data_IF_699394455835
#
_entry.id   IF_699394455835
#
_cell.length_a   1.000
_cell.length_b   1.000
_cell.length_c   1.000
_cell.angle_alpha   90.00
_cell.angle_beta   90.00
_cell.angle_gamma   90.00
#
_symmetry.space_group_name_H-M   'P 1'
#
loop_
_entity.id
_entity.type
_entity.pdbx_description
1 polymer ?
#
# COMPACT_ATOMS: atom_id res chain seq x y z
N UNK A 1 4.24 -21.60 26.62
CA UNK A 1 3.93 -20.55 26.39
C UNK A 1 4.94 -20.36 25.27
N UNK A 2 5.29 -21.20 24.48
CA UNK A 2 6.51 -21.74 22.93
C UNK A 2 5.55 -22.09 22.08
N UNK A 3 4.60 -22.64 21.98
CA UNK A 3 3.63 -22.63 20.44
C UNK A 3 3.06 -21.79 20.19
N UNK A 4 2.78 -20.34 20.17
CA UNK A 4 2.03 -19.63 19.74
C UNK A 4 2.78 -18.70 18.31
N UNK A 5 3.70 -18.53 18.99
CA UNK A 5 5.22 -17.91 17.84
C UNK A 5 5.13 -18.85 16.69
N UNK A 6 5.19 -20.17 16.79
CA UNK A 6 5.64 -20.73 15.98
C UNK A 6 4.47 -21.26 14.97
N UNK A 7 3.11 -21.16 15.49
CA UNK A 7 1.97 -21.74 14.64
C UNK A 7 1.30 -20.54 14.04
N UNK A 8 1.67 -19.07 14.22
CA UNK A 8 1.52 -17.69 13.76
C UNK A 8 2.65 -17.47 12.62
N UNK A 9 3.90 -17.88 12.94
CA UNK A 9 4.85 -18.18 11.95
C UNK A 9 4.66 -18.93 10.94
N UNK A 10 4.05 -19.82 11.11
CA UNK A 10 3.16 -21.16 10.31
C UNK A 10 2.47 -20.90 9.27
N UNK A 11 1.34 -20.88 9.77
CA UNK A 11 0.42 -19.36 9.55
C UNK A 11 0.71 -18.70 8.23
N UNK A 12 1.27 -17.84 8.65
CA UNK A 12 1.99 -16.39 7.81
C UNK A 12 3.15 -17.11 6.66
N UNK A 13 3.63 -17.99 7.11
CA UNK A 13 4.27 -18.88 5.47
C UNK A 13 3.20 -19.16 4.85
N UNK A 14 2.46 -20.38 5.12
CA UNK A 14 1.32 -20.68 4.11
C UNK A 14 0.68 -19.88 3.57
N UNK A 15 0.51 -18.74 4.30
CA UNK A 15 -0.47 -17.71 3.68
C UNK A 15 0.37 -16.91 2.29
N UNK A 16 1.45 -16.65 3.18
CA UNK A 16 2.81 -15.89 1.66
C UNK A 16 3.08 -17.06 0.53
N UNK A 17 2.83 -17.93 0.50
CA UNK A 17 3.39 -18.98 -0.33
C UNK A 17 1.97 -19.44 -0.83
N UNK A 18 1.10 -19.13 -0.43
CA UNK A 18 -0.47 -19.06 -1.49
C UNK A 18 -0.63 -18.02 -2.43
N UNK A 19 0.05 -16.75 -2.35
CA UNK A 19 -0.21 -16.00 -2.98
C UNK A 19 0.65 -15.51 -3.85
N UNK A 20 0.32 -15.32 -5.61
CA UNK A 20 0.85 -15.69 -6.29
C UNK A 20 1.75 -14.66 -6.59
N UNK A 21 3.11 -15.13 -6.78
CA UNK A 21 4.13 -14.25 -6.84
C UNK A 21 4.57 -13.64 -8.07
N UNK A 22 3.19 -13.01 -8.77
CA UNK A 22 3.40 -12.55 -10.36
C UNK A 22 3.70 -10.89 -10.08
N UNK A 23 4.81 -10.34 -11.22
CA UNK A 23 4.90 -9.03 -11.28
C UNK A 23 3.57 -8.11 -11.98
N UNK A 24 3.64 -6.91 -11.43
CA UNK A 24 2.54 -6.00 -11.62
C UNK A 24 3.08 -4.98 -12.34
N UNK A 25 4.69 -4.60 -12.74
CA UNK A 25 4.87 -3.83 -13.31
C UNK A 25 7.16 -3.80 -13.40
N UNK A 26 7.48 -3.70 -13.74
CA UNK A 26 9.04 -4.10 -14.00
C UNK A 26 9.85 -4.44 -12.41
N UNK A 27 9.22 -3.69 -11.24
CA UNK A 27 9.74 -3.69 -10.13
C UNK A 27 9.00 -4.34 -8.93
N UNK A 28 7.52 -4.08 -9.10
CA UNK A 28 6.40 -4.48 -8.33
C UNK A 28 5.68 -5.61 -8.41
N UNK A 29 5.94 -6.44 -7.52
CA UNK A 29 5.28 -7.84 -7.69
C UNK A 29 3.26 -7.97 -6.87
N UNK A 30 2.37 -8.45 -7.39
CA UNK A 30 0.91 -8.66 -6.19
C UNK A 30 1.32 -8.73 -5.20
N UNK A 31 2.76 -9.82 -4.98
CA UNK A 31 2.62 -10.19 -3.10
C UNK A 31 2.89 -8.62 -2.06
N UNK A 32 3.83 -8.07 -3.27
CA UNK A 32 4.12 -6.42 -1.87
C UNK A 32 2.63 -5.92 -1.90
N UNK A 33 1.80 -5.95 -2.52
CA UNK A 33 0.83 -5.22 -1.71
C UNK A 33 -0.61 -6.09 -1.63
N UNK A 34 -0.55 -7.29 -1.70
CA UNK A 34 -1.37 -8.28 -0.83
C UNK A 34 -1.12 -8.19 0.81
N UNK A 35 0.42 -8.51 0.75
CA UNK A 35 1.02 -8.47 2.10
C UNK A 35 0.32 -7.92 3.44
N UNK A 36 -0.95 -8.56 4.17
CA UNK A 36 -1.36 -7.98 5.59
C UNK A 36 -1.25 -8.63 6.94
N UNK A 37 -0.74 -8.25 7.92
CA UNK A 37 -0.05 -8.73 9.12
C UNK A 37 -1.89 -9.09 9.61
N UNK A 38 -3.34 -7.86 9.38
CA UNK A 38 -4.15 -8.25 9.61
C UNK A 38 -4.63 -9.48 9.10
N UNK A 39 -4.40 -9.61 7.93
CA UNK A 39 -5.27 -11.03 7.00
C UNK A 39 -4.24 -11.93 7.69
N UNK A 40 -3.09 -12.35 7.65
CA UNK A 40 -2.56 -13.37 8.32
C UNK A 40 -3.05 -13.63 9.71
N UNK A 41 -3.58 -12.84 10.48
CA UNK A 41 -3.61 -12.84 12.15
C UNK A 41 -5.04 -13.02 12.28
N UNK A 42 -5.67 -13.07 11.20
CA UNK A 42 -7.40 -13.17 11.26
C UNK A 42 -7.88 -13.96 10.12
N UNK A 43 -6.67 -15.02 9.24
CA UNK A 43 -6.59 -15.83 8.29
C UNK A 43 -7.87 -15.64 7.69
N UNK A 44 -7.77 -14.55 6.77
CA UNK A 44 -8.70 -13.79 6.20
C UNK A 44 -7.90 -13.94 4.65
N UNK A 45 -8.11 -14.23 3.59
CA UNK A 45 -8.19 -13.50 2.07
C UNK A 45 -8.06 -12.40 2.17
N UNK A 46 -7.36 -11.81 1.30
CA UNK A 46 -6.95 -10.95 0.84
C UNK A 46 -6.14 -10.68 -0.55
N UNK A 47 -6.68 -11.38 -1.60
CA UNK A 47 -6.33 -11.32 -2.85
C UNK A 47 -7.14 -10.55 -3.74
N UNK A 48 -7.18 -9.62 -4.72
CA UNK A 48 -7.98 -8.58 -5.74
C UNK A 48 -8.09 -9.58 -7.13
N UNK A 49 -9.52 -9.34 -7.40
CA UNK A 49 -9.82 -9.43 -8.19
C UNK A 49 -9.28 -9.12 -9.56
N UNK A 50 -9.36 -9.95 -11.11
CA UNK A 50 -8.56 -8.86 -12.20
C UNK A 50 -8.96 -7.39 -12.48
N UNK A 51 -10.19 -7.25 -11.91
CA UNK A 51 -10.04 -5.64 -12.55
C UNK A 51 -9.64 -4.42 -11.23
N UNK A 52 -9.13 -4.76 -9.90
CA UNK A 52 -8.86 -4.42 -8.80
C UNK A 52 -6.93 -4.45 -9.17
N UNK A 53 -6.38 -6.01 -9.47
CA UNK A 53 -5.12 -6.01 -9.84
C UNK A 53 -4.44 -5.23 -11.26
N UNK A 54 -5.77 -4.91 -12.36
CA UNK A 54 -5.49 -3.97 -13.04
C UNK A 54 -5.01 -2.46 -12.78
N UNK A 55 -5.78 -1.93 -11.50
CA UNK A 55 -5.81 -0.75 -11.16
C UNK A 55 -4.49 -1.08 -10.35
N UNK A 56 -3.97 -1.74 -9.43
CA UNK A 56 -2.65 -1.86 -8.84
C UNK A 56 -1.73 -1.81 -9.86
N UNK A 57 -1.73 -2.16 -11.01
CA UNK A 57 -0.76 -2.27 -12.22
C UNK A 57 -0.56 -0.70 -12.32
N UNK A 58 -1.85 -0.05 -12.60
CA UNK A 58 -1.84 1.54 -13.17
C UNK A 58 -1.09 2.24 -12.41
N UNK A 59 -1.19 2.01 -10.57
CA UNK A 59 -0.48 2.78 -9.45
C UNK A 59 0.96 2.03 -10.11
N UNK A 60 1.32 1.31 -10.12
CA UNK A 60 2.51 0.89 -10.55
C UNK A 60 3.14 1.75 -11.26
N UNK A 61 2.84 1.60 -12.56
CA UNK A 61 3.58 2.38 -13.72
C UNK A 61 3.45 3.55 -14.15
N UNK A 62 2.13 4.65 -13.28
CA UNK A 62 2.04 5.94 -13.66
C UNK A 62 2.96 6.40 -12.53
N UNK A 63 2.99 5.80 -11.01
CA UNK A 63 3.43 6.94 -9.86
C UNK A 63 4.43 6.00 -8.76
N UNK A 64 4.84 5.06 -9.07
CA UNK A 64 5.45 3.89 -8.08
C UNK A 64 6.85 3.67 -8.95
N UNK A 65 6.57 3.39 -10.24
CA UNK A 65 7.54 3.08 -10.99
C UNK A 65 8.92 4.61 -11.42
N UNK A 66 8.01 5.73 -11.40
CA UNK A 66 8.98 6.77 -11.53
C UNK A 66 9.12 7.52 -10.09
N UNK A 67 8.44 7.30 -9.33
CA UNK A 67 9.21 7.48 -7.98
C UNK A 67 10.40 6.10 -7.66
N UNK A 68 10.41 5.38 -7.81
CA UNK A 68 11.43 4.44 -8.03
C UNK A 68 12.68 4.90 -8.44
N UNK A 69 12.61 5.07 -9.79
CA UNK A 69 13.95 5.35 -10.18
C UNK A 69 14.29 6.78 -9.87
N UNK A 70 13.52 7.56 -9.16
CA UNK A 70 14.04 9.21 -8.53
C UNK A 70 14.57 8.76 -7.15
N UNK A 71 14.18 8.14 -6.88
CA UNK A 71 13.95 7.74 -4.59
C UNK A 71 15.20 5.90 -4.73
N UNK A 72 15.02 5.18 -5.72
CA UNK A 72 15.43 4.14 -5.33
C UNK A 72 14.70 3.49 -5.14
N UNK A 73 14.66 2.24 -4.61
CA UNK A 73 13.56 1.46 -3.40
C UNK A 73 12.65 1.40 -2.94
N UNK A 74 11.52 1.65 -3.45
CA UNK A 74 10.32 2.29 -2.60
C UNK A 74 9.90 0.57 -1.68
N UNK A 75 9.59 0.47 -0.17
CA UNK A 75 8.98 -0.37 0.32
C UNK A 75 7.35 -0.26 0.39
N UNK A 76 6.57 -0.97 -0.13
CA UNK A 76 4.81 -0.53 0.64
C UNK A 76 4.94 -1.45 1.73
N UNK A 77 4.13 -0.51 2.30
CA UNK A 77 3.57 -0.90 3.87
C UNK A 77 2.25 -1.48 4.20
N UNK A 78 1.46 -1.28 3.26
CA UNK A 78 0.29 -1.04 2.66
C UNK A 78 0.01 -1.16 1.18
N UNK A 79 -1.06 -2.00 0.36
CA UNK A 79 -1.40 -2.01 -0.77
C UNK A 79 -2.76 -2.32 -0.63
N UNK A 80 -2.81 -3.58 -1.36
CA UNK A 80 -4.51 -3.83 -1.34
C UNK A 80 -4.93 -4.02 0.46
N UNK A 81 -6.22 -3.98 0.17
CA UNK A 81 -6.94 -4.31 1.47
C UNK A 81 -8.34 -4.97 0.54
N UNK A 82 -8.90 -6.37 1.27
CA UNK A 82 -10.31 -6.82 0.86
C UNK A 82 -11.33 -6.42 1.75
N UNK A 83 -12.32 -5.89 1.84
CA UNK A 83 -13.09 -5.29 2.19
C UNK A 83 -13.04 -5.49 4.06
N UNK A 84 -13.15 -7.21 4.35
CA UNK A 84 -12.53 -7.42 5.98
C UNK A 84 -11.69 -7.10 5.95
N UNK A 85 -10.46 -7.53 5.26
CA UNK A 85 -9.34 -6.90 5.99
C UNK A 85 -9.77 -5.38 6.27
N UNK A 86 -9.96 -4.35 5.89
CA UNK A 86 -9.96 -3.00 5.47
C UNK A 86 -10.81 -2.39 6.90
N UNK A 87 -11.98 -3.50 7.35
CA UNK A 87 -12.98 -2.89 8.40
C UNK A 87 -11.95 -3.38 9.53
N UNK A 88 -11.16 -4.63 9.38
CA UNK A 88 -10.29 -4.81 10.87
C UNK A 88 -9.12 -3.83 11.45
N UNK A 89 -8.71 -3.06 10.44
CA UNK A 89 -7.77 -2.12 10.61
C UNK A 89 -8.46 -0.75 10.27
N UNK A 90 -9.72 -0.40 10.62
CA UNK A 90 -10.61 0.72 10.83
C UNK A 90 -10.41 1.48 9.67
N UNK A 91 -10.28 1.04 8.73
CA UNK A 91 -10.62 1.71 7.12
C UNK A 91 -12.36 1.91 6.78
N UNK A 92 -12.67 3.02 6.30
CA UNK A 92 -13.91 3.22 5.68
C UNK A 92 -14.17 2.50 4.51
N UNK A 93 -15.25 1.94 4.47
CA UNK A 93 -15.56 1.15 3.04
C UNK A 93 -15.09 1.85 2.04
N UNK A 94 -15.31 3.08 1.51
CA UNK A 94 -14.77 3.37 0.51
C UNK A 94 -13.53 3.98 0.17
N UNK A 95 -12.90 3.33 1.04
CA UNK A 95 -11.14 3.76 0.73
C UNK A 95 -10.68 3.00 -0.53
N UNK A 96 -9.64 3.81 -1.12
CA UNK A 96 -8.83 3.73 -2.21
C UNK A 96 -7.92 2.19 -1.99
N UNK A 97 -7.87 1.81 -0.80
CA UNK A 97 -7.05 0.68 -1.37
C UNK A 97 -7.79 -0.66 -1.34
N UNK A 98 -9.03 -0.72 -1.16
CA UNK A 98 -10.07 -1.81 -1.58
C UNK A 98 -10.36 -1.72 -2.87
N UNK A 99 -9.99 -0.47 -3.66
CA UNK A 99 -10.42 -0.16 -5.11
C UNK A 99 -9.48 -0.83 -5.43
N UNK A 100 -8.04 -0.74 -4.81
CA UNK A 100 -6.22 -1.70 -5.36
C UNK A 100 -5.86 0.07 -6.19
N UNK A 101 -6.44 1.22 -6.02
CA UNK A 101 -5.90 2.26 -6.33
C UNK A 101 -4.94 3.12 -5.23
N UNK A 102 -4.58 2.57 -4.12
CA UNK A 102 -3.82 3.10 -2.73
C UNK A 102 -2.49 2.01 -2.72
N UNK A 103 -1.51 2.64 -2.54
CA UNK A 103 -0.55 2.30 -1.60
C UNK A 103 0.08 3.43 -0.31
N UNK A 104 0.24 2.36 0.63
CA UNK A 104 0.90 3.24 1.83
C UNK A 104 2.52 3.23 1.64
N UNK A 105 3.47 4.09 1.68
CA UNK A 105 4.79 3.65 1.40
C UNK A 105 5.22 4.18 2.55
N UNK A 106 6.31 3.46 3.09
CA UNK A 106 7.50 3.71 4.08
C UNK A 106 8.05 4.75 3.64
N UNK A 107 8.36 5.58 4.35
CA UNK A 107 9.52 6.08 4.64
C UNK A 107 10.79 6.64 5.84
N UNK A 108 12.15 6.39 5.10
CA UNK A 108 13.27 5.95 6.39
C UNK A 108 13.79 7.47 7.13
N UNK A 109 13.31 8.40 6.55
CA UNK A 109 13.14 10.19 7.56
C UNK A 109 12.31 11.07 7.53
N UNK A 110 12.22 11.69 8.02
CA UNK A 110 11.07 12.54 7.96
C UNK A 110 11.39 13.84 6.10
N UNK A 111 12.76 14.26 6.31
CA UNK A 111 13.43 14.74 4.99
C UNK A 111 13.47 14.18 3.85
N UNK A 112 13.67 12.44 4.23
CA UNK A 112 12.90 12.00 3.05
C UNK A 112 12.14 11.27 2.73
N UNK A 113 11.34 11.37 3.29
CA UNK A 113 9.56 11.64 3.05
C UNK A 113 8.72 13.02 2.81
N UNK A 114 9.33 14.11 3.06
CA UNK A 114 8.94 15.43 2.39
C UNK A 114 9.90 15.49 0.98
N UNK A 115 10.60 15.03 0.72
CA UNK A 115 11.36 15.20 -0.69
C UNK A 115 10.19 14.33 -1.72
N UNK A 116 10.09 13.15 -1.05
CA UNK A 116 9.22 12.28 -1.94
C UNK A 116 7.83 13.14 -1.98
N UNK A 117 7.24 13.30 -0.87
CA UNK A 117 5.83 14.18 -1.18
C UNK A 117 5.98 15.18 -1.97
N UNK A 118 6.83 16.20 -2.24
CA UNK A 118 7.14 17.27 -3.05
C UNK A 118 7.76 16.87 -4.41
N UNK A 119 8.12 15.44 -4.79
CA UNK A 119 8.18 15.30 -5.91
C UNK A 119 7.14 14.17 -6.48
N UNK A 120 6.21 13.86 -5.84
CA UNK A 120 5.23 13.46 -6.35
C UNK A 120 3.98 14.60 -7.06
N UNK A 121 4.06 15.24 -5.72
CA UNK A 121 2.93 16.33 -6.30
C UNK A 121 3.25 17.55 -7.27
N UNK A 122 4.62 17.75 -7.52
CA UNK A 122 5.08 18.45 -8.67
C UNK A 122 5.18 17.95 -9.99
N UNK A 123 5.40 16.40 -9.96
CA UNK A 123 5.83 15.70 -11.08
C UNK A 123 5.01 14.34 -11.43
N UNK A 124 3.87 13.82 -11.06
CA UNK A 124 3.27 12.44 -10.95
C UNK A 124 2.24 12.72 -10.71
N UNK A 125 1.74 12.36 -11.54
CA UNK A 125 0.09 12.18 -11.75
C UNK A 125 -0.48 11.43 -10.67
N UNK A 126 -1.67 12.00 -9.84
CA UNK A 126 -1.86 11.06 -8.12
C UNK A 126 -3.27 11.49 -8.30
N UNK A 127 -4.11 10.74 -7.29
CA UNK A 127 -6.13 11.27 -7.10
C UNK A 127 -5.30 11.70 -5.31
N UNK A 128 -4.55 11.32 -5.04
CA UNK A 128 -4.68 11.81 -3.60
C UNK A 128 -3.53 11.52 -2.87
N UNK A 129 -2.64 12.36 -1.84
CA UNK A 129 -1.29 12.13 -1.75
C UNK A 129 -1.56 13.02 -0.28
N UNK A 130 -0.97 12.04 0.76
CA UNK A 130 -1.12 12.34 2.25
C UNK A 130 0.34 11.77 2.74
N UNK A 131 0.65 12.90 3.43
CA UNK A 131 1.98 12.68 4.65
C UNK A 131 1.45 12.29 5.87
N UNK A 132 0.93 11.18 6.18
CA UNK A 132 0.50 10.42 7.53
C UNK A 132 1.23 10.68 8.93
N UNK A 133 0.93 11.08 9.62
CA UNK A 133 1.58 10.58 11.80
C UNK A 133 0.98 9.92 12.30
N UNK A 134 1.02 8.59 12.72
CA UNK A 134 0.68 8.26 13.72
C UNK A 134 1.34 9.25 15.45
N UNK A 135 0.29 9.53 16.01
CA UNK A 135 0.37 10.84 16.99
C UNK A 135 1.16 9.71 18.42
N UNK A 136 0.33 8.45 18.06
CA UNK A 136 1.05 7.92 19.30
C UNK A 136 2.21 7.45 18.95
N UNK A 137 2.32 6.46 17.92
CA UNK A 137 3.90 5.98 17.70
C UNK A 137 4.62 7.04 17.26
N UNK A 138 4.39 7.97 16.65
CA UNK A 138 5.27 8.38 16.01
C UNK A 138 5.85 8.41 14.51
N UNK A 139 5.22 6.87 14.17
CA UNK A 139 5.17 6.75 12.67
C UNK A 139 4.73 7.41 11.72
N UNK A 140 5.68 7.66 10.14
CA UNK A 140 5.13 8.27 9.40
C UNK A 140 5.53 7.33 8.27
N UNK A 141 3.99 7.86 7.13
CA UNK A 141 4.11 6.88 5.69
C UNK A 141 3.82 8.04 4.85
N UNK A 142 3.83 7.83 3.90
CA UNK A 142 3.30 8.63 2.47
C UNK A 142 2.21 7.38 1.96
N UNK A 143 0.96 8.09 2.55
CA UNK A 143 -0.30 7.39 1.13
C UNK A 143 -0.31 8.32 -0.25
N UNK A 144 -0.02 7.45 -1.31
CA UNK A 144 -0.62 7.82 -2.63
C UNK A 144 -1.53 6.75 -3.30
N UNK A 145 -2.24 7.06 -3.89
CA UNK A 145 -3.47 6.95 -4.74
C UNK A 145 -3.60 7.20 -6.20
N UNK A 146 -3.75 6.47 -7.19
CA UNK A 146 -4.38 7.14 -8.42
C UNK A 146 -5.21 6.39 -9.16
N UNK A 147 -5.91 7.20 -10.00
CA UNK A 147 -6.96 6.50 -10.65
C UNK A 147 -7.07 6.51 -12.10
N UNK A 148 -7.13 5.35 -12.73
CA UNK A 148 -6.93 5.13 -13.81
C UNK A 148 -8.69 5.47 -14.52
N UNK A 149 -9.78 5.25 -13.92
CA UNK A 149 -10.92 4.83 -14.41
C UNK A 149 -11.97 6.56 -14.81
N UNK A 150 -10.71 7.14 -13.78
CA UNK A 150 -11.47 8.65 -13.43
C UNK A 150 -10.38 9.84 -13.68
N UNK A 151 -10.81 11.03 -13.97
CA UNK A 151 -9.89 12.43 -13.10
C UNK A 151 -9.40 12.39 -11.74
N UNK A 152 -7.68 12.38 -11.81
CA UNK A 152 -7.32 12.39 -10.68
C UNK A 152 -7.41 13.75 -10.17
N UNK A 153 -7.73 13.83 -8.74
CA UNK A 153 -8.28 15.28 -7.63
C UNK A 153 -7.05 16.28 -7.84
N UNK A 154 -5.64 15.58 -7.69
CA UNK A 154 -4.31 16.12 -7.49
C UNK A 154 -4.72 16.54 -5.86
N UNK A 155 -5.36 15.90 -4.67
CA UNK A 155 -5.37 16.14 -3.91
C UNK A 155 -4.20 15.91 -2.57
N UNK A 156 -3.37 16.84 -2.30
CA UNK A 156 -2.06 16.43 -1.56
C UNK A 156 -2.07 17.47 -0.30
N UNK A 157 -2.13 16.79 0.95
CA UNK A 157 -2.17 17.41 2.49
C UNK A 157 -1.61 16.35 3.43
N UNK A 158 -1.40 17.12 4.56
CA UNK A 158 -0.49 16.57 5.67
C UNK A 158 -1.83 15.86 6.95
N UNK A 159 -1.86 14.67 7.33
CA UNK A 159 -2.60 14.10 8.63
C UNK A 159 -1.85 13.56 10.02
N UNK A 160 -2.52 13.68 10.65
CA UNK A 160 -2.13 13.16 11.98
C UNK A 160 -3.21 12.68 12.75
N UNK A 161 -2.48 11.07 13.08
CA UNK A 161 -4.25 10.38 13.40
C UNK A 161 -3.83 9.92 14.66
#
# INVERSE_FOLDING_TARGET
MKNTHQAATAVAATYYDSVPNRRLSAHFSLREFVMSAAAVRHNLPNLPDADTERRLKALCDNVLEPLRRRFGHILITSGYRSPKVNALVGGVPTSQHVRGEAADLFIPSNEVGERMFAYIQANLPFDQLIFERNRKSGTRWLHVSYCEDRKCRHQAFRMEK
#
